data_IF_485880880320
#
_entry.id   IF_485880880320
#
_cell.length_a   1.000
_cell.length_b   1.000
_cell.length_c   1.000
_cell.angle_alpha   90.00
_cell.angle_beta   90.00
_cell.angle_gamma   90.00
#
_symmetry.space_group_name_H-M   'P 1'
#
loop_
_entity.id
_entity.type
_entity.pdbx_description
1 polymer ?
#
# COMPACT_ATOMS: atom_id res chain seq x y z
N UNK A 1 12.65 -11.52 8.24
CA UNK A 1 12.25 -11.28 9.77
C UNK A 1 11.01 -13.03 9.81
N UNK A 2 11.23 -13.69 10.59
CA UNK A 2 10.26 -15.20 11.12
C UNK A 2 9.79 -14.44 12.45
N UNK A 3 8.45 -15.06 12.58
CA UNK A 3 7.84 -15.28 13.89
C UNK A 3 8.08 -17.07 13.58
N UNK A 4 8.35 -18.03 14.37
CA UNK A 4 8.03 -19.19 14.71
C UNK A 4 6.72 -19.09 15.66
N UNK A 5 5.75 -20.21 15.30
CA UNK A 5 4.96 -20.32 16.23
C UNK A 5 5.02 -21.18 17.84
N UNK A 6 4.56 -21.04 18.64
CA UNK A 6 4.77 -22.02 20.10
C UNK A 6 5.60 -22.86 20.00
N UNK A 7 5.63 -24.04 18.88
CA UNK A 7 6.30 -25.52 19.36
C UNK A 7 7.81 -25.66 19.34
N UNK A 8 8.68 -24.37 19.28
CA UNK A 8 10.19 -24.91 19.49
C UNK A 8 10.63 -23.42 18.46
N UNK A 9 11.52 -23.02 18.42
CA UNK A 9 12.84 -22.44 17.63
C UNK A 9 13.29 -23.34 16.74
N UNK A 10 13.33 -23.19 15.27
CA UNK A 10 14.00 -24.17 14.56
C UNK A 10 15.54 -24.28 15.21
N UNK A 11 15.83 -25.09 15.08
CA UNK A 11 17.21 -25.42 15.34
C UNK A 11 18.21 -25.14 14.32
N UNK A 12 17.78 -25.60 13.15
CA UNK A 12 18.92 -24.88 11.85
C UNK A 12 18.00 -24.39 10.95
N UNK A 13 17.25 -23.49 10.87
CA UNK A 13 16.65 -22.87 9.89
C UNK A 13 17.49 -22.22 9.13
N UNK A 14 17.88 -21.86 7.82
CA UNK A 14 17.97 -21.64 6.61
C UNK A 14 17.71 -20.72 5.61
N UNK A 15 17.88 -19.41 5.57
CA UNK A 15 17.19 -18.54 4.11
C UNK A 15 18.39 -18.67 2.88
N UNK A 16 17.66 -19.08 1.82
CA UNK A 16 18.28 -19.38 0.40
C UNK A 16 17.97 -18.44 -0.15
N UNK A 17 18.64 -17.64 -1.27
CA UNK A 17 17.68 -17.03 -2.33
C UNK A 17 18.61 -17.19 -3.70
N UNK A 18 17.79 -17.85 -4.64
CA UNK A 18 18.03 -18.12 -5.55
C UNK A 18 17.79 -16.88 -6.99
N UNK A 19 18.44 -16.57 -8.11
CA UNK A 19 18.12 -16.11 -9.13
C UNK A 19 17.19 -16.94 -10.25
N UNK A 20 16.70 -16.17 -11.41
CA UNK A 20 15.75 -17.07 -12.06
C UNK A 20 16.51 -18.07 -12.77
N UNK A 21 17.17 -17.82 -12.60
CA UNK A 21 18.52 -19.40 -13.45
C UNK A 21 18.70 -20.57 -12.13
N UNK A 22 18.21 -20.39 -11.08
CA UNK A 22 18.31 -20.95 -9.92
C UNK A 22 19.73 -21.17 -9.29
N UNK A 23 20.85 -20.07 -9.77
CA UNK A 23 22.02 -20.43 -8.86
C UNK A 23 21.83 -19.10 -7.67
N UNK A 24 22.55 -19.82 -6.47
CA UNK A 24 22.46 -19.29 -5.39
C UNK A 24 23.29 -17.73 -5.55
N UNK A 25 22.57 -16.79 -4.92
CA UNK A 25 23.08 -15.53 -5.02
C UNK A 25 22.98 -14.88 -3.35
N UNK A 26 22.83 -15.62 -2.92
CA UNK A 26 22.79 -15.54 -0.67
C UNK A 26 22.31 -16.61 -0.23
N UNK A 27 22.70 -17.03 1.01
CA UNK A 27 22.54 -18.09 2.14
C UNK A 27 22.62 -17.50 3.81
N UNK A 28 22.08 -17.28 4.36
CA UNK A 28 22.06 -16.92 5.78
C UNK A 28 21.33 -17.78 6.77
N UNK A 29 21.88 -18.35 7.60
CA UNK A 29 20.98 -18.99 9.19
C UNK A 29 20.44 -17.66 9.62
N UNK A 30 18.78 -18.39 10.23
CA UNK A 30 17.71 -17.55 10.56
C UNK A 30 18.58 -17.69 12.34
N UNK A 31 19.40 -16.63 13.08
CA UNK A 31 19.12 -16.14 14.21
C UNK A 31 17.90 -15.78 15.02
N UNK A 32 17.95 -16.11 16.68
CA UNK A 32 17.14 -15.93 17.54
C UNK A 32 17.21 -14.20 17.59
N UNK A 33 15.96 -13.71 17.43
CA UNK A 33 15.68 -12.38 17.89
C UNK A 33 14.86 -12.07 19.35
N UNK A 34 15.48 -12.34 20.66
CA UNK A 34 15.15 -12.48 21.71
C UNK A 34 14.22 -11.12 22.17
N UNK A 35 15.09 -9.89 21.48
CA UNK A 35 14.69 -8.58 21.96
C UNK A 35 13.32 -8.07 20.97
N UNK A 36 12.85 -8.89 19.69
CA UNK A 36 11.96 -8.22 19.07
C UNK A 36 11.10 -8.22 19.25
N UNK A 37 10.19 -7.56 19.71
CA UNK A 37 8.62 -8.15 20.06
C UNK A 37 7.59 -9.29 18.89
N UNK A 38 7.92 -8.82 18.10
CA UNK A 38 6.90 -9.30 17.06
C UNK A 38 7.54 -10.59 16.08
N UNK A 39 9.06 -10.93 15.85
CA UNK A 39 9.64 -11.83 15.36
C UNK A 39 10.67 -12.33 16.49
N UNK A 40 11.05 -13.46 16.26
CA UNK A 40 11.80 -14.72 16.80
C UNK A 40 12.38 -14.89 16.10
N UNK A 41 12.67 -14.56 15.57
CA UNK A 41 14.58 -14.80 14.29
C UNK A 41 14.26 -14.24 12.96
N UNK A 42 15.75 -13.41 12.88
CA UNK A 42 16.45 -13.00 11.83
C UNK A 42 17.43 -13.19 11.04
N UNK A 43 17.07 -12.85 10.08
CA UNK A 43 18.52 -13.40 8.60
C UNK A 43 19.05 -12.42 8.28
N UNK A 44 19.79 -11.77 7.97
CA UNK A 44 20.34 -10.68 6.93
C UNK A 44 21.49 -11.30 5.60
N UNK A 45 20.85 -10.99 4.82
CA UNK A 45 21.53 -11.92 3.17
C UNK A 45 21.93 -10.56 2.36
N UNK A 46 23.40 -10.35 1.60
CA UNK A 46 23.60 -9.72 1.07
C UNK A 46 23.50 -10.12 -0.10
N UNK A 47 23.36 -9.64 -1.16
CA UNK A 47 23.24 -9.97 -3.02
C UNK A 47 23.85 -8.76 -3.53
N UNK A 48 25.05 -9.45 -4.08
CA UNK A 48 25.72 -8.48 -5.09
C UNK A 48 25.41 -8.22 -5.94
N UNK A 49 25.06 -6.76 -6.20
CA UNK A 49 24.69 -6.25 -7.76
C UNK A 49 23.56 -6.80 -8.04
N UNK A 50 22.70 -6.61 -7.32
CA UNK A 50 21.32 -7.24 -7.62
C UNK A 50 20.35 -6.19 -8.77
N UNK A 51 19.75 -7.29 -9.62
CA UNK A 51 18.80 -7.19 -10.32
C UNK A 51 17.50 -6.48 -9.45
N UNK A 52 17.74 -4.94 -9.98
CA UNK A 52 16.48 -4.30 -9.42
C UNK A 52 15.16 -4.84 -10.07
N UNK A 53 13.85 -4.91 -9.15
CA UNK A 53 12.50 -4.72 -9.24
C UNK A 53 11.91 -3.52 -9.81
N UNK A 54 11.30 -3.41 -11.25
CA UNK A 54 10.44 -2.62 -11.80
C UNK A 54 9.24 -2.60 -12.37
N UNK A 55 7.87 -2.06 -12.78
CA UNK A 55 7.10 -2.36 -13.24
C UNK A 55 7.48 -2.58 -14.75
N UNK A 56 8.48 -1.91 -15.04
CA UNK A 56 8.83 -2.76 -16.81
C UNK A 56 9.79 -3.64 -16.52
N UNK A 57 10.45 -3.65 -16.05
CA UNK A 57 11.25 -5.37 -15.68
C UNK A 57 11.07 -5.72 -14.46
N UNK A 58 10.22 -6.93 -13.78
CA UNK A 58 9.90 -6.96 -12.80
C UNK A 58 10.83 -8.31 -12.73
N UNK A 59 11.95 -7.85 -11.80
CA UNK A 59 12.78 -9.26 -11.70
C UNK A 59 12.52 -9.47 -10.20
N UNK A 60 12.17 -10.89 -10.08
CA UNK A 60 11.83 -11.49 -8.78
C UNK A 60 13.19 -12.73 -8.95
N UNK A 61 13.64 -12.85 -7.44
CA UNK A 61 14.46 -13.78 -6.70
C UNK A 61 13.37 -14.63 -6.13
N UNK A 62 13.79 -16.55 -6.08
CA UNK A 62 13.24 -17.06 -5.14
C UNK A 62 13.51 -17.52 -3.74
N UNK A 63 13.02 -17.27 -2.55
CA UNK A 63 13.62 -16.98 -1.53
C UNK A 63 13.05 -18.73 -1.06
N UNK A 64 13.83 -19.15 -0.55
CA UNK A 64 13.44 -20.34 0.17
C UNK A 64 14.02 -20.26 1.82
N UNK A 65 13.18 -20.87 2.32
CA UNK A 65 12.92 -20.84 4.20
C UNK A 65 12.95 -22.40 4.59
N UNK A 66 14.42 -23.33 5.03
CA UNK A 66 14.16 -24.47 4.86
C UNK A 66 14.53 -24.49 6.54
N UNK A 67 13.53 -25.52 7.25
CA UNK A 67 13.66 -25.84 8.82
C UNK A 67 13.62 -27.03 8.93
N UNK A 68 13.53 -27.93 9.87
CA UNK A 68 13.75 -29.40 10.39
C UNK A 68 12.42 -30.20 9.48
N UNK A 69 11.63 -29.33 9.64
CA UNK A 69 10.30 -29.52 9.07
C UNK A 69 9.22 -29.01 8.42
N UNK A 70 10.27 -27.90 7.53
CA UNK A 70 9.19 -27.54 6.28
C UNK A 70 9.96 -26.21 5.51
N UNK A 71 9.56 -26.57 4.28
CA UNK A 71 10.04 -25.27 3.10
C UNK A 71 9.42 -24.47 2.53
N UNK A 72 9.44 -23.14 3.16
CA UNK A 72 8.56 -22.40 2.62
C UNK A 72 9.01 -21.59 1.92
N UNK A 73 8.53 -21.53 0.49
CA UNK A 73 8.75 -20.60 -0.81
C UNK A 73 7.81 -19.20 -0.84
N UNK A 74 8.90 -18.33 -1.12
CA UNK A 74 8.29 -16.97 -1.76
C UNK A 74 9.10 -16.53 -2.83
N UNK A 75 8.32 -15.23 -3.64
CA UNK A 75 9.38 -14.29 -4.33
C UNK A 75 9.54 -13.43 -4.24
N UNK A 76 10.68 -12.51 -4.14
CA UNK A 76 10.90 -11.37 -3.60
C UNK A 76 11.74 -10.43 -4.31
N UNK A 77 11.80 -8.80 -4.73
CA UNK A 77 12.05 -8.46 -5.34
C UNK A 77 12.64 -7.56 -4.47
N UNK A 78 14.25 -6.87 -5.29
CA UNK A 78 14.84 -5.66 -4.61
C UNK A 78 14.55 -4.14 -5.04
N UNK A 79 13.75 -3.47 -4.67
CA UNK A 79 13.99 -2.18 -5.04
C UNK A 79 14.02 -1.28 -3.57
N UNK A 80 14.12 0.11 -4.13
CA UNK A 80 14.02 1.30 -3.15
C UNK A 80 12.73 2.40 -4.25
N UNK A 81 12.24 2.62 -2.89
CA UNK A 81 11.06 4.02 -3.41
C UNK A 81 11.22 4.68 -2.45
N UNK A 82 11.42 6.37 -3.22
CA UNK A 82 11.28 7.36 -2.30
C UNK A 82 10.83 9.28 -2.61
N UNK A 83 10.90 9.79 -2.14
CA UNK A 83 10.96 10.74 -2.98
C UNK A 83 11.99 12.02 -2.98
N UNK A 84 12.23 12.99 -3.34
CA UNK A 84 12.57 13.70 -3.90
C UNK A 84 12.35 15.15 -4.14
N UNK A 85 12.46 16.34 -3.72
CA UNK A 85 11.34 17.18 -3.46
C UNK A 85 10.00 16.83 -3.95
N UNK A 86 9.40 17.17 -4.76
CA UNK A 86 7.72 16.46 -5.56
C UNK A 86 7.84 15.76 -6.21
N UNK A 87 8.80 14.98 -6.31
CA UNK A 87 9.30 13.78 -7.85
C UNK A 87 9.01 12.35 -6.69
N UNK A 88 8.35 11.46 -7.36
CA UNK A 88 8.63 10.17 -6.77
C UNK A 88 9.70 9.46 -7.47
N UNK A 89 10.37 8.71 -6.71
CA UNK A 89 11.57 7.50 -7.50
C UNK A 89 11.55 6.03 -7.40
N UNK A 90 11.65 5.47 -8.14
CA UNK A 90 12.42 4.20 -7.85
C UNK A 90 13.25 3.47 -8.24
N UNK A 91 14.18 3.33 -7.37
CA UNK A 91 15.82 2.79 -7.48
C UNK A 91 16.53 4.11 -8.10
N UNK A 92 16.00 5.06 -7.74
CA UNK A 92 16.90 6.25 -7.63
C UNK A 92 16.38 7.17 -9.15
N UNK A 93 15.44 6.63 -10.04
CA UNK A 93 15.03 7.22 -11.39
C UNK A 93 13.63 7.81 -11.32
N UNK A 94 13.03 8.52 -11.55
CA UNK A 94 11.86 9.20 -11.89
C UNK A 94 11.29 8.62 -12.65
N UNK A 95 9.88 7.95 -11.58
CA UNK A 95 8.30 7.49 -12.36
C UNK A 95 7.20 8.18 -11.96
N UNK A 96 6.48 7.96 -12.94
CA UNK A 96 4.75 8.35 -13.35
C UNK A 96 4.04 7.22 -12.60
N UNK A 97 2.71 7.24 -12.42
CA UNK A 97 2.20 5.94 -12.09
C UNK A 97 0.71 6.70 -12.86
N UNK A 98 0.54 5.63 -13.97
CA UNK A 98 -0.44 5.31 -14.51
C UNK A 98 -1.16 4.32 -14.41
N UNK A 99 -2.42 4.71 -13.52
CA UNK A 99 -2.91 3.41 -12.85
C UNK A 99 -4.85 3.58 -13.38
N UNK A 100 -4.95 2.93 -12.18
CA UNK A 100 -6.71 2.35 -12.11
C UNK A 100 -6.87 2.37 -11.00
N UNK A 101 -8.39 2.68 -10.37
CA UNK A 101 -9.01 2.17 -8.59
C UNK A 101 -9.56 0.85 -9.54
N UNK A 102 -9.31 -0.14 -9.20
CA UNK A 102 -9.95 -1.79 -9.14
C UNK A 102 -10.73 -1.98 -8.00
N UNK A 103 -11.53 -2.53 -8.56
CA UNK A 103 -12.89 -2.93 -7.87
C UNK A 103 -12.92 -4.72 -8.10
N UNK A 104 -12.94 -5.91 -7.16
CA UNK A 104 -13.28 -7.01 -7.06
C UNK A 104 -14.72 -6.76 -7.82
N UNK A 105 -14.90 -6.92 -8.85
CA UNK A 105 -16.03 -6.81 -9.96
C UNK A 105 -16.06 -7.81 -11.00
N UNK A 106 -17.76 -8.49 -10.87
CA UNK A 106 -17.86 -9.96 -12.16
C UNK A 106 -19.21 -9.49 -12.05
N UNK A 107 -19.83 -9.86 -13.71
CA UNK A 107 -21.12 -9.28 -13.89
C UNK A 107 -21.76 -10.46 -13.31
N UNK A 108 -21.57 -11.57 -12.99
CA UNK A 108 -22.41 -12.87 -12.72
C UNK A 108 -21.89 -13.04 -11.39
N UNK A 109 -20.59 -13.18 -10.93
CA UNK A 109 -20.21 -13.89 -9.44
C UNK A 109 -19.87 -12.34 -8.22
N UNK A 110 -20.58 -11.29 -8.74
CA UNK A 110 -19.96 -9.88 -8.08
C UNK A 110 -18.66 -9.88 -7.43
N UNK A 111 -18.80 -9.53 -6.40
CA UNK A 111 -17.54 -9.43 -5.80
C UNK A 111 -16.62 -10.38 -5.83
N UNK A 112 -17.22 -12.52 -5.82
CA UNK A 112 -16.33 -12.99 -6.31
C UNK A 112 -15.72 -13.48 -7.34
N UNK A 113 -14.57 -12.57 -7.56
CA UNK A 113 -13.15 -12.79 -8.59
C UNK A 113 -12.35 -14.17 -8.74
N UNK A 114 -12.49 -14.68 -9.36
CA UNK A 114 -11.73 -16.62 -9.73
C UNK A 114 -10.03 -15.78 -10.53
N UNK A 115 -9.71 -16.43 -10.58
CA UNK A 115 -7.92 -16.58 -11.29
C UNK A 115 -7.76 -16.29 -12.07
N UNK A 116 -8.49 -16.21 -13.24
CA UNK A 116 -8.51 -16.62 -14.88
C UNK A 116 -9.30 -14.88 -14.95
N UNK A 117 -10.31 -14.30 -14.55
CA UNK A 117 -10.90 -12.97 -13.95
C UNK A 117 -9.77 -12.37 -14.02
N UNK A 118 -8.77 -12.20 -12.67
CA UNK A 118 -7.78 -11.17 -12.34
C UNK A 118 -6.74 -11.90 -13.23
N UNK A 119 -6.27 -12.35 -14.08
CA UNK A 119 -5.23 -12.37 -15.12
C UNK A 119 -6.01 -11.92 -15.96
N UNK A 120 -7.38 -11.58 -16.78
CA UNK A 120 -7.85 -11.31 -17.56
C UNK A 120 -7.63 -9.16 -17.42
N UNK A 121 -8.03 -8.62 -16.35
CA UNK A 121 -7.93 -7.65 -15.71
C UNK A 121 -6.68 -7.29 -15.95
N UNK A 122 -5.25 -8.06 -15.54
CA UNK A 122 -4.01 -7.65 -15.38
C UNK A 122 -3.65 -7.40 -16.68
N UNK A 123 -4.09 -8.24 -17.92
CA UNK A 123 -3.26 -8.16 -19.14
C UNK A 123 -3.65 -7.32 -19.97
N UNK A 124 -5.27 -6.62 -19.68
CA UNK A 124 -6.09 -5.73 -20.17
C UNK A 124 -5.27 -4.38 -20.09
N UNK A 125 -5.01 -4.04 -18.60
CA UNK A 125 -4.27 -3.14 -17.90
C UNK A 125 -2.29 -3.02 -18.34
N UNK A 126 -1.86 -3.94 -18.50
CA UNK A 126 -0.86 -4.26 -19.50
C UNK A 126 -0.61 -3.32 -20.84
N UNK A 127 -1.56 -4.07 -21.66
CA UNK A 127 -2.12 -3.56 -23.32
C UNK A 127 -2.34 -2.27 -23.49
N UNK A 128 -2.74 -1.68 -22.50
CA UNK A 128 -3.63 -0.47 -22.30
C UNK A 128 -2.67 0.94 -21.58
N UNK A 129 -1.11 0.38 -21.55
CA UNK A 129 -0.05 0.70 -20.43
C UNK A 129 -0.20 1.43 -18.85
N UNK A 130 -0.93 0.73 -18.41
CA UNK A 130 -1.14 0.78 -16.90
C UNK A 130 -0.07 0.08 -16.69
N UNK A 131 0.99 0.89 -15.37
CA UNK A 131 1.53 0.53 -14.61
C UNK A 131 1.13 0.66 -12.80
N UNK A 132 0.23 0.95 -12.85
CA UNK A 132 -0.34 1.46 -11.09
C UNK A 132 -1.95 0.82 -10.80
N UNK A 133 -1.62 0.42 -9.53
CA UNK A 133 -3.30 0.14 -9.06
C UNK A 133 -3.33 0.37 -8.19
N UNK A 134 -4.22 0.63 -7.92
CA UNK A 134 -4.88 1.08 -6.15
C UNK A 134 -5.92 0.17 -5.85
N UNK A 135 -5.63 -0.92 -4.86
CA UNK A 135 -6.76 -1.68 -4.04
C UNK A 135 -8.13 -1.12 -3.28
N UNK A 136 -8.71 -0.32 -4.81
CA UNK A 136 -9.83 0.68 -3.67
C UNK A 136 -11.66 -0.67 -3.84
N UNK A 137 -11.44 -0.03 -2.51
CA UNK A 137 -10.95 0.39 -1.43
C UNK A 137 -11.25 -0.65 -0.38
N UNK A 138 -10.25 -1.82 -0.35
CA UNK A 138 -9.92 -2.62 0.49
C UNK A 138 -8.70 -4.18 0.09
N UNK A 139 -8.15 -4.39 0.72
CA UNK A 139 -7.59 -4.85 0.75
C UNK A 139 -7.89 -6.24 -0.80
N UNK A 140 -7.03 -6.79 -1.48
CA UNK A 140 -7.16 -7.86 -2.28
C UNK A 140 -6.73 -9.16 -1.92
N UNK A 141 -6.94 -9.98 -2.64
CA UNK A 141 -6.62 -11.67 -1.87
C UNK A 141 -4.55 -11.63 -2.59
N UNK A 142 -3.94 -12.30 -1.36
CA UNK A 142 -2.76 -12.20 -1.55
C UNK A 142 -2.33 -12.53 -2.97
N UNK A 143 -2.63 -13.75 -3.80
CA UNK A 143 -2.54 -13.80 -4.73
C UNK A 143 -2.37 -12.56 -6.13
N UNK A 144 -3.44 -11.49 -6.01
CA UNK A 144 -3.25 -10.11 -6.54
C UNK A 144 -1.89 -9.81 -6.84
N UNK A 145 -1.31 -9.80 -5.32
CA UNK A 145 -0.25 -8.98 -4.95
C UNK A 145 0.90 -9.58 -5.51
N UNK A 146 1.05 -10.56 -5.07
CA UNK A 146 2.26 -11.77 -6.07
C UNK A 146 1.99 -11.82 -7.93
N UNK A 147 1.23 -11.55 -8.15
CA UNK A 147 0.53 -11.28 -10.26
C UNK A 147 1.07 -9.58 -10.13
N UNK A 148 0.50 -8.66 -9.47
CA UNK A 148 1.12 -7.85 -9.64
C UNK A 148 3.16 -7.34 -9.13
N UNK A 149 3.75 -8.32 -8.38
CA UNK A 149 4.97 -8.43 -8.88
C UNK A 149 5.41 -9.07 -9.81
N UNK A 150 4.65 -10.13 -10.34
CA UNK A 150 5.49 -10.86 -11.90
C UNK A 150 5.00 -10.14 -12.74
N UNK A 151 3.62 -9.65 -12.94
CA UNK A 151 3.31 -8.78 -14.19
C UNK A 151 3.87 -7.16 -14.49
N UNK A 152 4.74 -6.97 -13.25
CA UNK A 152 5.35 -5.68 -12.64
C UNK A 152 4.23 -4.21 -12.59
N UNK A 153 3.16 -4.06 -11.96
CA UNK A 153 2.86 -3.00 -11.45
C UNK A 153 3.14 -2.32 -9.73
N UNK A 154 3.15 -1.02 -9.94
CA UNK A 154 2.79 -0.36 -8.76
C UNK A 154 1.98 -0.39 -8.16
N UNK A 155 1.84 -0.90 -6.48
CA UNK A 155 0.38 -1.16 -6.43
C UNK A 155 0.43 0.10 -4.92
N UNK A 156 -0.65 0.80 -4.80
CA UNK A 156 -1.13 1.65 -3.56
C UNK A 156 -2.33 0.09 -2.69
N UNK A 157 -1.47 -0.13 -1.58
CA UNK A 157 -2.78 -1.18 -0.89
C UNK A 157 -3.03 -0.36 0.28
N UNK A 158 -4.42 -0.41 -0.23
CA UNK A 158 -5.43 0.65 1.03
C UNK A 158 -6.07 -0.62 1.41
N UNK A 159 -5.69 -0.02 2.76
CA UNK A 159 -7.16 -0.43 4.02
C UNK A 159 -8.08 -0.67 4.04
N UNK A 160 -8.87 -1.54 4.46
CA UNK A 160 -10.93 -1.53 4.50
C UNK A 160 -11.41 -0.26 5.34
N UNK A 161 -10.75 0.50 5.62
CA UNK A 161 -11.18 2.12 6.15
C UNK A 161 -12.18 2.70 5.30
N UNK A 162 -13.30 2.27 5.23
CA UNK A 162 -14.34 3.78 4.87
C UNK A 162 -16.03 3.67 5.35
N UNK A 163 -15.94 5.49 5.04
CA UNK A 163 -16.82 5.74 6.19
C UNK A 163 -17.56 7.33 5.46
N UNK A 164 -17.34 7.38 3.68
CA UNK A 164 -18.01 8.22 3.20
C UNK A 164 -19.66 8.51 3.46
N UNK A 165 -20.28 7.76 3.84
CA UNK A 165 -21.47 7.79 4.12
C UNK A 165 -21.88 8.75 5.45
N UNK A 166 -20.58 8.90 6.27
CA UNK A 166 -20.75 9.57 7.89
C UNK A 166 -21.03 10.90 7.40
N UNK A 167 -20.82 11.36 6.26
CA UNK A 167 -20.56 12.61 5.80
C UNK A 167 -21.97 13.36 5.62
N UNK A 168 -22.65 12.79 4.87
CA UNK A 168 -24.33 13.18 4.62
C UNK A 168 -25.70 12.87 5.77
N UNK A 169 -24.73 11.41 6.27
CA UNK A 169 -26.20 10.53 7.23
C UNK A 169 -26.60 11.45 8.18
N UNK A 170 -24.85 11.79 9.09
CA UNK A 170 -25.40 12.49 10.67
C UNK A 170 -25.61 13.90 10.47
N UNK A 171 -25.25 14.45 9.37
CA UNK A 171 -25.50 15.73 9.38
C UNK A 171 -26.57 16.75 9.07
N UNK A 172 -27.36 17.47 9.73
CA UNK A 172 -28.63 18.25 9.38
C UNK A 172 -28.83 18.81 8.41
N UNK A 173 -27.73 19.52 7.44
CA UNK A 173 -27.31 20.78 6.79
C UNK A 173 -26.37 19.31 5.62
N UNK A 174 -26.64 19.17 4.25
CA UNK A 174 -26.44 18.62 3.28
C UNK A 174 -25.27 19.81 2.31
N UNK A 175 -25.01 20.99 2.78
CA UNK A 175 -23.94 21.97 2.51
C UNK A 175 -22.52 21.59 2.37
N UNK A 176 -22.00 21.46 1.48
CA UNK A 176 -20.00 21.51 0.87
C UNK A 176 -19.50 21.85 2.84
N UNK A 177 -19.94 23.02 2.82
CA UNK A 177 -19.23 23.40 4.15
C UNK A 177 -19.44 23.11 5.26
N UNK A 178 -20.77 22.56 5.82
CA UNK A 178 -21.13 22.19 6.93
C UNK A 178 -20.33 20.52 7.08
N UNK A 179 -21.08 19.86 5.66
CA UNK A 179 -20.49 18.60 5.67
C UNK A 179 -19.10 18.07 6.00
N UNK A 180 -17.91 19.22 5.85
CA UNK A 180 -16.30 19.42 5.96
C UNK A 180 -16.31 19.83 7.29
N UNK A 181 -17.09 20.43 7.34
CA UNK A 181 -16.93 21.33 9.36
C UNK A 181 -17.26 20.22 9.54
N UNK A 182 -18.07 18.89 10.14
CA UNK A 182 -18.51 18.36 10.63
C UNK A 182 -18.20 16.23 10.53
N UNK A 183 -17.46 16.22 9.47
CA UNK A 183 -17.26 14.95 8.55
C UNK A 183 -16.26 14.14 9.65
N UNK A 184 -15.40 14.10 9.85
CA UNK A 184 -14.35 13.70 10.88
C UNK A 184 -14.99 13.31 12.22
N UNK A 185 -15.66 14.38 12.96
CA UNK A 185 -16.30 13.79 14.12
C UNK A 185 -16.40 13.21 14.11
N UNK A 186 -17.52 12.03 13.91
CA UNK A 186 -18.21 10.79 14.19
C UNK A 186 -17.06 9.47 14.38
N UNK A 187 -16.24 9.68 13.61
CA UNK A 187 -15.10 8.12 13.14
C UNK A 187 -14.02 8.82 13.29
N UNK A 188 -13.32 9.61 12.10
CA UNK A 188 -11.90 10.01 11.73
C UNK A 188 -11.04 10.81 12.93
N UNK A 189 -11.98 11.55 13.57
CA UNK A 189 -11.36 13.07 14.67
C UNK A 189 -11.60 12.18 16.28
N UNK A 190 -12.34 10.93 16.47
CA UNK A 190 -13.17 10.33 17.49
C UNK A 190 -12.02 9.42 17.75
N UNK A 191 -11.20 9.57 18.93
CA UNK A 191 -10.37 8.33 19.56
C UNK A 191 -10.66 7.20 19.94
N UNK A 192 -12.11 7.06 20.50
CA UNK A 192 -12.86 5.80 20.35
C UNK A 192 -12.46 4.57 18.92
N UNK A 193 -12.17 5.46 17.80
CA UNK A 193 -11.67 4.31 16.33
C UNK A 193 -10.55 4.41 16.07
N UNK A 194 -9.56 4.39 16.88
CA UNK A 194 -8.52 4.55 16.87
C UNK A 194 -7.93 3.03 16.63
N UNK A 195 -8.62 2.29 17.57
CA UNK A 195 -7.94 0.91 18.24
C UNK A 195 -8.40 0.05 16.42
N UNK A 196 -9.47 0.08 16.36
CA UNK A 196 -10.39 -0.50 15.03
C UNK A 196 -9.69 0.73 13.79
N UNK A 197 -9.27 1.42 13.41
CA UNK A 197 -8.57 2.18 12.35
C UNK A 197 -7.14 1.86 12.04
N UNK A 198 -6.54 1.48 13.25
CA UNK A 198 -5.13 1.11 13.42
C UNK A 198 -5.50 -0.47 12.97
N UNK A 199 -6.20 -1.25 13.57
CA UNK A 199 -6.14 -2.62 13.45
C UNK A 199 -6.30 -2.88 11.52
N UNK A 200 -7.34 -2.58 11.17
CA UNK A 200 -7.28 -2.90 9.62
C UNK A 200 -6.32 -2.42 8.86
N UNK A 201 -5.81 -1.03 9.08
CA UNK A 201 -4.42 -0.56 8.90
C UNK A 201 -3.13 -1.74 8.67
N UNK A 202 -3.26 -2.05 9.90
CA UNK A 202 -2.06 -3.30 10.81
C UNK A 202 -1.92 -4.45 9.19
N UNK A 203 -3.42 -5.19 9.64
CA UNK A 203 -4.21 -6.18 8.96
C UNK A 203 -3.85 -6.17 7.61
N UNK A 204 -3.85 -4.84 6.65
CA UNK A 204 -3.63 -4.44 5.11
C UNK A 204 -1.88 -4.72 4.61
N UNK A 205 -1.17 -3.59 5.99
CA UNK A 205 0.33 -4.04 5.78
C UNK A 205 0.98 -5.16 6.00
N UNK A 206 0.40 -6.15 7.83
CA UNK A 206 1.09 -7.07 7.80
C UNK A 206 0.90 -8.41 6.57
N UNK A 207 0.28 -8.12 5.85
CA UNK A 207 0.03 -9.55 5.01
C UNK A 207 0.67 -9.41 3.38
N UNK A 208 0.88 -7.77 3.41
CA UNK A 208 1.47 -7.59 1.94
C UNK A 208 3.12 -7.07 1.77
N UNK A 209 3.38 -7.18 3.20
CA UNK A 209 4.57 -5.92 3.35
C UNK A 209 6.15 -6.82 2.75
N UNK A 210 5.77 -7.87 2.82
CA UNK A 210 6.61 -8.92 1.89
C UNK A 210 6.42 -8.56 0.25
N UNK A 211 5.07 -7.41 -0.59
CA UNK A 211 5.46 -7.35 -1.58
C UNK A 211 6.30 -6.27 -2.58
N UNK A 212 7.02 -6.38 -3.32
CA UNK A 212 8.16 -5.54 -4.37
C UNK A 212 7.03 -4.96 -4.54
N UNK A 213 5.79 -5.28 -5.62
CA UNK A 213 4.70 -4.20 -5.97
C UNK A 213 4.27 -3.24 -5.68
N UNK A 214 4.07 -3.57 -3.73
CA UNK A 214 3.45 -2.63 -2.81
C UNK A 214 4.37 -1.75 -2.73
N UNK A 215 4.25 -0.15 -3.12
CA UNK A 215 4.96 0.71 -3.61
C UNK A 215 4.43 1.96 -2.46
N UNK A 216 3.03 1.88 -2.19
CA UNK A 216 2.46 2.76 -1.08
C UNK A 216 1.08 2.46 -0.36
N UNK A 217 1.19 3.05 0.96
CA UNK A 217 0.10 1.95 2.11
C UNK A 217 -0.86 3.44 1.93
N UNK A 218 -1.97 3.16 1.93
CA UNK A 218 -3.31 3.96 2.33
C UNK A 218 -4.12 3.63 3.14
N UNK A 219 -4.43 4.17 4.16
CA UNK A 219 -5.10 3.59 5.85
C UNK A 219 -6.42 3.43 5.52
N UNK A 220 -7.19 4.19 4.17
CA UNK A 220 -8.69 4.30 3.72
C UNK A 220 -8.83 4.76 2.67
N UNK A 221 -10.22 5.35 2.66
CA UNK A 221 -10.76 6.00 1.65
C UNK A 221 -12.13 7.05 2.28
N UNK A 222 -12.22 8.09 1.96
CA UNK A 222 -13.24 8.51 2.35
C UNK A 222 -13.66 8.89 3.93
N UNK A 223 -12.94 8.95 4.64
CA UNK A 223 -13.10 9.09 6.01
C UNK A 223 -12.51 10.27 6.66
N UNK A 224 -12.63 11.50 5.87
CA UNK A 224 -12.12 12.26 6.48
C UNK A 224 -10.73 12.03 7.10
N UNK A 225 -10.38 13.20 7.97
CA UNK A 225 -8.91 13.13 8.42
C UNK A 225 -9.06 13.72 10.19
N UNK A 226 -7.99 12.92 10.47
CA UNK A 226 -8.68 13.18 12.18
C UNK A 226 -7.42 12.07 12.80
N UNK A 227 -7.35 12.06 14.57
CA UNK A 227 -6.50 11.62 15.23
C UNK A 227 -6.46 9.84 14.81
N UNK A 228 -7.33 8.99 14.58
CA UNK A 228 -7.29 7.61 14.13
C UNK A 228 -6.65 7.44 12.95
N UNK A 229 -6.25 8.50 11.68
CA UNK A 229 -5.67 8.11 10.75
C UNK A 229 -4.24 8.71 10.87
N UNK A 230 -3.87 9.72 11.51
CA UNK A 230 -2.69 10.30 12.29
C UNK A 230 -1.79 9.50 12.69
N UNK A 231 -2.62 8.52 13.94
CA UNK A 231 -2.27 7.34 14.73
C UNK A 231 -1.83 6.30 13.92
N UNK A 232 -2.79 6.01 12.77
CA UNK A 232 -2.69 4.70 11.70
C UNK A 232 -1.18 4.95 10.82
N UNK A 233 -1.20 6.09 10.40
CA UNK A 233 0.25 6.98 9.38
C UNK A 233 1.54 6.91 10.28
N UNK A 234 1.55 7.14 11.38
CA UNK A 234 2.63 7.04 12.30
C UNK A 234 2.78 5.34 12.11
N UNK A 235 2.14 4.95 12.62
CA UNK A 235 2.58 3.36 13.38
C UNK A 235 3.14 2.72 11.86
N UNK A 236 2.31 3.12 10.73
CA UNK A 236 2.74 2.69 9.38
C UNK A 236 4.09 2.72 9.37
N UNK A 237 4.82 4.47 9.20
CA UNK A 237 5.83 4.87 9.18
C UNK A 237 6.72 4.10 9.92
N UNK A 238 6.52 4.25 11.18
CA UNK A 238 7.53 3.15 12.14
C UNK A 238 7.55 1.93 11.84
N UNK A 239 6.46 1.50 11.66
CA UNK A 239 6.64 -0.37 10.88
C UNK A 239 7.82 -0.63 9.73
N UNK A 240 7.15 0.48 8.54
CA UNK A 240 7.58 0.18 7.05
C UNK A 240 8.20 1.67 6.85
N UNK A 241 8.94 1.74 6.88
CA UNK A 241 9.65 3.03 6.33
C UNK A 241 10.21 3.33 5.12
N UNK A 242 10.23 1.68 4.64
CA UNK A 242 10.40 1.65 2.86
C UNK A 242 9.86 1.85 2.03
N UNK A 243 8.35 2.19 2.27
CA UNK A 243 7.31 2.61 1.44
C UNK A 243 6.79 3.63 2.06
N UNK A 244 5.86 4.28 0.62
CA UNK A 244 5.52 5.78 0.72
C UNK A 244 4.03 5.90 1.94
N UNK A 245 3.98 6.33 1.92
CA UNK A 245 2.08 6.89 2.50
C UNK A 245 1.16 7.68 1.76
N UNK A 246 0.11 7.39 1.67
CA UNK A 246 -1.02 8.63 0.99
C UNK A 246 -2.03 8.42 1.66
N UNK A 247 -2.90 9.69 1.56
CA UNK A 247 -4.24 9.31 2.09
C UNK A 247 -5.16 10.58 1.68
N UNK A 248 -6.15 10.61 0.89
CA UNK A 248 -6.46 11.73 0.14
C UNK A 248 -7.18 12.53 0.78
N UNK A 249 -8.09 11.85 2.01
CA UNK A 249 -9.03 12.51 2.69
C UNK A 249 -8.43 13.58 4.20
N UNK A 250 -7.07 13.53 3.76
CA UNK A 250 -5.94 14.41 4.77
C UNK A 250 -6.59 16.11 4.08
N UNK A 251 -6.83 16.40 2.83
CA UNK A 251 -8.02 17.38 2.40
C UNK A 251 -8.73 17.98 3.35
N UNK A 252 -10.02 17.09 3.94
CA UNK A 252 -11.17 16.96 4.60
C UNK A 252 -11.06 17.03 6.16
N UNK A 253 -9.67 18.09 6.69
CA UNK A 253 -9.72 18.54 8.19
C UNK A 253 -10.78 19.39 8.21
N UNK A 254 -11.19 19.35 9.63
CA UNK A 254 -12.49 20.95 9.84
C UNK A 254 -11.78 22.03 10.57
N UNK A 255 -10.51 22.00 10.69
CA UNK A 255 -9.35 23.36 10.79
C UNK A 255 -9.28 23.72 12.43
N UNK A 256 -9.53 22.87 13.16
CA UNK A 256 -10.66 22.97 14.54
C UNK A 256 -9.08 22.56 15.19
N UNK A 257 -8.13 22.27 15.00
CA UNK A 257 -7.09 21.93 15.56
C UNK A 257 -5.63 22.03 14.88
N UNK A 258 -4.77 21.76 15.15
CA UNK A 258 -3.78 21.56 14.25
C UNK A 258 -3.74 20.14 13.94
N UNK A 259 -3.78 19.52 12.81
CA UNK A 259 -3.27 18.15 12.47
C UNK A 259 -2.01 17.86 11.81
N UNK A 260 -1.79 16.69 12.17
CA UNK A 260 -0.04 15.94 11.74
C UNK A 260 -0.21 15.41 10.66
N UNK A 261 0.41 16.31 9.53
CA UNK A 261 0.41 15.46 7.86
C UNK A 261 1.92 14.74 7.75
N UNK A 262 3.13 15.20 9.21
CA UNK A 262 4.63 14.57 8.46
C UNK A 262 4.60 12.98 8.25
N UNK A 263 3.71 12.39 8.60
CA UNK A 263 3.73 10.87 7.93
C UNK A 263 2.80 10.53 7.09
N UNK A 264 2.17 11.74 6.02
CA UNK A 264 1.98 11.39 4.66
C UNK A 264 3.14 11.78 3.81
N UNK A 265 3.67 10.87 2.61
CA UNK A 265 4.63 11.44 2.10
C UNK A 265 4.39 11.85 0.45
N UNK A 266 3.29 11.52 0.07
CA UNK A 266 2.70 11.92 -0.96
C UNK A 266 0.80 13.07 -1.27
N UNK A 267 0.99 14.45 -1.67
CA UNK A 267 0.07 14.81 -1.33
C UNK A 267 -1.17 14.37 -2.59
N UNK A 268 -2.24 13.89 -2.15
CA UNK A 268 -3.17 13.66 -3.06
C UNK A 268 -4.88 14.02 -2.89
N UNK A 269 -5.56 14.29 -3.99
CA UNK A 269 -6.66 14.50 -4.53
C UNK A 269 -7.56 13.90 -4.97
N UNK A 270 -8.84 13.80 -4.98
CA UNK A 270 -9.89 13.27 -5.70
C UNK A 270 -10.97 14.36 -6.40
N UNK A 271 -10.84 14.03 -7.57
CA UNK A 271 -11.30 15.39 -8.37
C UNK A 271 -11.20 16.41 -8.68
N UNK A 272 -10.11 16.90 -8.27
CA UNK A 272 -9.84 18.33 -8.46
C UNK A 272 -9.92 18.89 -9.85
N UNK A 273 -10.26 20.51 -9.67
CA UNK A 273 -10.03 21.27 -10.89
C UNK A 273 -9.17 21.13 -11.49
N UNK A 274 -8.34 21.24 -12.78
CA UNK A 274 -6.94 22.55 -12.93
C UNK A 274 -6.30 23.10 -12.64
N UNK A 275 -6.84 24.28 -11.73
CA UNK A 275 -6.91 25.55 -11.18
C UNK A 275 -5.96 24.80 -10.36
N UNK A 276 -7.00 24.01 -9.47
CA UNK A 276 -6.46 23.70 -8.25
C UNK A 276 -5.12 22.70 -7.82
N UNK A 277 -4.64 21.94 -8.94
CA UNK A 277 -3.54 21.29 -9.04
C UNK A 277 -2.57 22.20 -9.75
N UNK A 278 -2.76 23.47 -10.38
CA UNK A 278 -1.75 24.32 -10.75
C UNK A 278 -1.55 24.90 -9.37
N UNK A 279 -2.33 25.14 -9.11
CA UNK A 279 -2.19 26.58 -7.79
C UNK A 279 -1.21 25.66 -6.50
N UNK A 280 -1.50 24.15 -6.54
CA UNK A 280 -0.22 23.44 -5.66
C UNK A 280 1.06 23.41 -6.46
N UNK A 281 0.98 23.13 -7.54
CA UNK A 281 2.13 23.12 -8.04
C UNK A 281 2.97 24.09 -8.45
N UNK A 282 2.41 25.35 -8.23
CA UNK A 282 3.37 26.71 -8.59
C UNK A 282 3.91 27.50 -6.79
N UNK A 283 2.96 26.79 -6.19
CA UNK A 283 3.83 27.12 -4.63
C UNK A 283 4.84 26.47 -4.68
N UNK A 284 5.55 25.27 -5.49
CA UNK A 284 6.89 24.69 -5.53
C UNK A 284 6.86 23.93 -3.94
N UNK A 285 5.82 22.94 -4.37
CA UNK A 285 5.58 21.88 -2.84
C UNK A 285 6.34 21.10 -2.72
N UNK A 286 6.90 20.37 -1.23
CA UNK A 286 7.70 19.37 -0.86
C UNK A 286 7.17 18.07 -1.18
N UNK A 287 6.21 17.67 -1.11
CA UNK A 287 5.56 16.96 -1.92
C UNK A 287 4.95 16.51 -3.00
N UNK A 288 5.14 15.35 -3.81
CA UNK A 288 4.42 14.52 -5.29
C UNK A 288 2.72 15.22 -5.28
N UNK A 289 2.46 16.00 -6.08
CA UNK A 289 0.72 15.58 -6.27
C UNK A 289 0.44 14.20 -6.86
N UNK A 290 -0.38 13.59 -6.43
CA UNK A 290 -1.06 12.63 -6.90
C UNK A 290 -2.55 12.85 -7.41
N UNK A 291 -3.03 12.30 -8.30
CA UNK A 291 -4.27 12.24 -8.93
C UNK A 291 -5.39 10.72 -8.52
N UNK A 292 -5.57 10.69 -7.05
CA UNK A 292 -6.14 9.94 -6.78
C UNK A 292 -7.29 9.15 -7.31
N UNK A 293 -8.19 9.81 -7.65
CA UNK A 293 -9.74 9.53 -8.07
C UNK A 293 -10.05 10.72 -9.26
N UNK A 294 -10.26 10.14 -10.40
CA UNK A 294 -10.91 10.94 -11.93
C UNK A 294 -11.00 10.20 -12.82
N UNK A 295 -12.26 10.85 -13.81
CA UNK A 295 -12.68 10.47 -14.80
C UNK A 295 -13.31 8.54 -14.38
N UNK A 296 -14.10 9.16 -13.30
CA UNK A 296 -15.31 7.78 -12.27
C UNK A 296 -16.37 7.57 -13.23
N UNK A 297 -16.03 6.04 -13.70
CA UNK A 297 -16.82 5.46 -14.65
C UNK A 297 -17.86 4.75 -13.45
N UNK A 298 -19.03 4.78 -13.05
CA UNK A 298 -19.99 3.48 -12.43
C UNK A 298 -20.16 2.00 -13.97
N UNK A 299 -20.05 1.39 -13.01
CA UNK A 299 -19.73 0.37 -14.22
C UNK A 299 -18.99 -0.05 -15.39
N UNK A 300 -19.51 -0.50 -16.47
CA UNK A 300 -18.75 -0.68 -17.62
C UNK A 300 -18.86 0.37 -18.86
N UNK A 301 -18.78 1.53 -18.25
CA UNK A 301 -19.34 2.75 -19.23
C UNK A 301 -18.58 3.87 -19.24
N UNK A 302 -18.71 4.97 -19.86
CA UNK A 302 -17.84 6.42 -19.72
C UNK A 302 -18.84 7.03 -18.35
#
# INVERSE_FOLDING_TARGET
QVRANQLGAPADARVTITDDQGAVVGVSKLQASPSDPEYTHRAEIEIAEPRLWTAESPHLYTMLIKTDHEVITDRVGVRQIGVDGNVVKLNGRPIKFRGINRHDSDPVTGPVIDFDQLLTDLRLMKQHNFNAIRSSHYPNAPYFYQLCDEYGFYVMAEADNESHGTQAQYLPDASFDNQVAHWNEPIADNPAFIPMTRDRTQACVHVQKNRPSVVMWSPGNECSYGIAFEDSLRWVKEFDPTRLTVYESSYYDDGKRKYDYSNIDVYSRMYPPLSDIRQYLDQNPSKPFLLLEYCHAMGNGP
#
